data_IF_055220925540
#
_entry.id   IF_055220925540
#
_cell.length_a   1.000
_cell.length_b   1.000
_cell.length_c   1.000
_cell.angle_alpha   90.00
_cell.angle_beta   90.00
_cell.angle_gamma   90.00
#
_symmetry.space_group_name_H-M   'P 1'
#
loop_
_entity.id
_entity.type
_entity.pdbx_description
1 polymer ?
#
# COMPACT_ATOMS: atom_id res chain seq x y z
N UNK A 1 -0.26 50.25 -36.34
CA UNK A 1 0.18 48.89 -35.61
C UNK A 1 -0.71 49.02 -34.43
N UNK A 2 -1.73 48.18 -34.86
CA UNK A 2 -2.87 47.38 -33.34
C UNK A 2 -1.56 46.82 -32.42
N UNK A 3 -1.76 47.12 -31.03
CA UNK A 3 -1.05 46.70 -29.92
C UNK A 3 -1.12 44.82 -30.09
N UNK A 4 -0.34 44.43 -30.28
CA UNK A 4 -0.41 43.00 -29.95
C UNK A 4 -0.83 42.88 -29.07
N UNK A 5 -2.18 42.11 -28.94
CA UNK A 5 -3.25 41.85 -28.16
C UNK A 5 -2.49 41.11 -27.16
N UNK A 6 -1.79 41.13 -25.75
CA UNK A 6 -1.58 40.51 -24.80
C UNK A 6 -2.24 39.35 -24.55
N UNK A 7 -1.50 37.87 -25.17
CA UNK A 7 -2.88 36.72 -25.45
C UNK A 7 -2.32 35.97 -24.26
N UNK A 8 -2.80 36.53 -23.15
CA UNK A 8 -2.54 36.23 -21.74
C UNK A 8 -3.86 36.25 -21.06
N UNK A 9 -3.77 35.20 -20.08
CA UNK A 9 -5.70 35.56 -19.38
C UNK A 9 -4.86 36.64 -18.39
N UNK A 10 -6.19 37.33 -17.93
CA UNK A 10 -6.30 38.43 -17.01
C UNK A 10 -5.83 37.90 -15.59
N UNK A 11 -6.22 36.71 -14.79
CA UNK A 11 -5.46 35.99 -14.16
C UNK A 11 -4.42 34.88 -13.86
N UNK A 12 -3.24 34.97 -13.54
CA UNK A 12 -2.00 34.67 -13.75
C UNK A 12 -1.47 34.86 -12.24
N UNK A 13 -1.46 34.07 -11.35
CA UNK A 13 -1.19 33.80 -9.76
C UNK A 13 0.52 32.85 -10.80
N UNK A 14 1.52 33.47 -9.98
CA UNK A 14 2.61 32.48 -10.01
C UNK A 14 2.56 31.65 -8.82
N UNK A 15 3.39 30.70 -9.72
CA UNK A 15 3.77 29.28 -9.37
C UNK A 15 4.62 29.21 -8.28
N UNK A 16 3.70 28.89 -6.75
CA UNK A 16 4.82 28.88 -5.54
C UNK A 16 5.71 27.97 -5.45
N UNK A 17 6.36 27.82 -4.63
CA UNK A 17 7.98 27.22 -4.23
C UNK A 17 7.19 25.52 -4.20
N UNK A 18 8.00 24.61 -5.20
CA UNK A 18 6.92 23.31 -4.45
C UNK A 18 5.66 23.24 -4.16
N UNK A 19 4.95 23.92 -5.24
CA UNK A 19 3.70 23.89 -5.39
C UNK A 19 2.87 22.61 -6.43
N UNK A 20 1.90 21.60 -5.88
CA UNK A 20 1.32 20.79 -6.79
C UNK A 20 0.91 21.33 -8.44
N UNK A 21 1.01 21.13 -9.24
CA UNK A 21 0.32 21.29 -10.54
C UNK A 21 -1.02 21.43 -10.34
N UNK A 22 -2.06 20.81 -9.41
CA UNK A 22 -3.38 20.64 -9.37
C UNK A 22 -3.55 21.87 -8.21
N UNK A 23 -2.89 22.17 -7.72
CA UNK A 23 -2.87 23.22 -6.54
C UNK A 23 -2.74 24.83 -7.21
N UNK A 24 -1.91 24.87 -8.40
CA UNK A 24 -1.94 25.92 -8.94
C UNK A 24 -2.67 25.96 -10.28
N UNK A 25 -3.05 24.86 -10.58
CA UNK A 25 -4.14 25.08 -11.41
C UNK A 25 -5.49 25.45 -10.71
N UNK A 26 -5.56 25.10 -9.63
CA UNK A 26 -6.90 25.58 -9.25
C UNK A 26 -6.95 27.55 -8.57
N UNK A 27 -5.35 27.73 -8.29
CA UNK A 27 -5.74 28.92 -7.91
C UNK A 27 -5.78 29.56 -9.21
N UNK A 28 -5.04 28.95 -10.40
CA UNK A 28 -5.34 29.86 -11.99
C UNK A 28 -7.02 29.76 -11.94
N UNK A 29 -7.61 29.13 -12.16
CA UNK A 29 -9.02 28.95 -12.29
C UNK A 29 -10.06 29.97 -11.39
N UNK A 30 -9.54 29.66 -10.36
CA UNK A 30 -9.94 30.91 -9.05
C UNK A 30 -9.73 32.63 -9.46
N UNK A 31 -8.52 32.52 -9.95
CA UNK A 31 -8.53 33.82 -9.94
C UNK A 31 -8.81 34.43 -11.41
N UNK A 32 -9.43 33.47 -12.60
CA UNK A 32 -10.41 33.80 -13.69
C UNK A 32 -11.67 33.58 -13.10
N UNK A 33 -12.46 33.41 -11.93
CA UNK A 33 -13.80 33.60 -11.90
C UNK A 33 -14.28 31.73 -11.93
N UNK A 34 -13.49 31.13 -12.38
CA UNK A 34 -13.75 29.72 -13.02
C UNK A 34 -13.48 28.60 -12.24
N UNK A 35 -14.28 27.57 -11.70
CA UNK A 35 -14.01 26.12 -11.35
C UNK A 35 -12.99 25.19 -12.06
N UNK A 36 -12.11 24.48 -11.03
CA UNK A 36 -11.17 24.18 -11.94
C UNK A 36 -11.93 22.92 -12.97
N UNK A 37 -12.84 22.18 -13.26
CA UNK A 37 -13.26 21.69 -13.49
C UNK A 37 -13.86 22.31 -15.21
N UNK A 38 -14.19 23.46 -15.28
CA UNK A 38 -14.63 24.65 -16.38
C UNK A 38 -13.28 24.63 -16.80
N UNK A 39 -12.22 24.87 -16.44
CA UNK A 39 -11.42 25.45 -16.86
C UNK A 39 -10.43 24.52 -17.59
N UNK A 40 -10.44 23.22 -17.02
CA UNK A 40 -9.94 22.35 -17.86
C UNK A 40 -10.91 21.63 -18.90
N UNK A 41 -11.97 21.71 -18.72
CA UNK A 41 -13.28 21.59 -20.29
C UNK A 41 -12.51 22.99 -21.16
N UNK A 42 -12.28 24.06 -20.72
CA UNK A 42 -11.85 24.67 -21.68
C UNK A 42 -10.62 24.53 -22.73
N UNK A 43 -9.59 24.12 -21.90
CA UNK A 43 -8.57 23.40 -22.23
C UNK A 43 -8.57 22.20 -23.32
N UNK A 44 -9.19 21.56 -22.83
CA UNK A 44 -9.26 20.32 -23.39
C UNK A 44 -10.70 20.10 -23.92
N UNK A 45 -11.40 20.27 -25.04
CA UNK A 45 -12.89 20.57 -25.43
C UNK A 45 -12.83 18.70 -25.63
N UNK A 46 -14.49 18.37 -24.84
CA UNK A 46 -14.04 17.40 -25.43
C UNK A 46 -14.23 16.57 -24.24
N UNK A 47 -13.16 16.74 -23.29
CA UNK A 47 -12.37 16.15 -22.10
C UNK A 47 -13.39 15.30 -20.96
N UNK A 48 -13.12 14.73 -20.07
CA UNK A 48 -14.13 14.37 -18.84
C UNK A 48 -14.52 16.01 -17.89
N UNK A 49 -15.65 15.63 -17.55
CA UNK A 49 -16.12 16.56 -16.97
C UNK A 49 -15.86 16.28 -15.54
N UNK A 50 -14.93 15.73 -14.78
CA UNK A 50 -14.01 15.64 -13.67
C UNK A 50 -12.74 15.40 -14.40
N UNK A 51 -11.51 16.52 -14.25
CA UNK A 51 -9.95 15.58 -15.07
C UNK A 51 -9.75 14.88 -13.89
N UNK A 52 -9.23 14.18 -14.18
CA UNK A 52 -8.43 12.97 -13.43
C UNK A 52 -6.65 13.73 -12.67
N UNK A 53 -6.22 13.15 -11.34
CA UNK A 53 -5.50 13.86 -10.96
C UNK A 53 -3.75 14.22 -11.92
N UNK A 54 -4.22 15.55 -11.84
CA UNK A 54 -3.43 16.43 -12.65
C UNK A 54 -1.68 16.41 -12.49
N UNK A 55 -1.71 15.96 -11.49
CA UNK A 55 -0.12 16.18 -10.65
C UNK A 55 0.48 14.63 -11.40
N UNK A 56 -0.13 13.43 -11.76
CA UNK A 56 0.05 12.71 -12.55
C UNK A 56 -0.23 12.66 -13.99
N UNK A 57 -1.34 12.86 -14.75
CA UNK A 57 -1.76 12.62 -15.74
C UNK A 57 -1.98 14.02 -16.85
N UNK A 58 -1.28 15.10 -16.61
CA UNK A 58 -0.93 16.68 -17.14
C UNK A 58 -0.32 15.94 -18.58
N UNK A 59 -0.73 15.96 -19.54
CA UNK A 59 0.03 15.62 -20.74
C UNK A 59 0.42 17.09 -21.43
N UNK A 60 1.71 16.77 -22.03
CA UNK A 60 2.66 18.45 -22.84
C UNK A 60 1.43 19.02 -23.28
N UNK A 61 0.70 18.60 -24.02
CA UNK A 61 -0.57 19.78 -24.46
C UNK A 61 -1.52 20.48 -23.49
N UNK A 62 -1.83 19.98 -22.41
CA UNK A 62 -2.18 20.91 -20.98
C UNK A 62 -1.33 21.36 -20.65
N UNK A 63 -0.07 21.15 -20.74
CA UNK A 63 1.08 22.06 -19.86
C UNK A 63 1.09 23.06 -20.86
N UNK A 64 1.42 22.89 -22.13
CA UNK A 64 1.86 23.66 -23.51
C UNK A 64 1.09 25.08 -23.44
N UNK A 65 -1.12 24.30 -23.20
CA UNK A 65 -1.52 25.38 -23.33
C UNK A 65 -1.49 26.51 -21.70
N UNK A 66 -0.97 25.91 -20.98
CA UNK A 66 -1.54 26.60 -19.35
C UNK A 66 -0.31 27.53 -19.43
N UNK A 67 1.20 27.21 -19.85
CA UNK A 67 2.67 27.97 -20.11
C UNK A 67 1.71 29.47 -21.60
N UNK A 68 1.22 28.87 -22.63
CA UNK A 68 0.90 29.94 -23.44
C UNK A 68 -0.06 31.01 -22.84
N UNK A 69 -0.82 30.65 -22.01
CA UNK A 69 -2.00 31.32 -21.19
C UNK A 69 -1.40 32.07 -19.81
N UNK A 70 -0.51 31.74 -19.30
CA UNK A 70 -0.22 32.31 -18.33
C UNK A 70 1.71 32.71 -18.09
N UNK A 71 1.91 32.63 -18.95
CA UNK A 71 3.13 33.10 -19.40
C UNK A 71 4.80 32.33 -18.26
N UNK A 72 3.68 31.01 -17.48
CA UNK A 72 5.07 30.07 -16.97
C UNK A 72 5.73 29.21 -18.07
N UNK A 73 7.13 28.94 -17.33
CA UNK A 73 7.61 27.99 -18.13
C UNK A 73 7.20 26.66 -18.43
N UNK A 74 6.71 26.04 -19.26
CA UNK A 74 6.43 24.64 -19.78
C UNK A 74 7.25 23.34 -18.78
N UNK A 75 8.71 23.72 -18.44
CA UNK A 75 9.75 23.37 -17.78
C UNK A 75 9.23 23.37 -16.13
N UNK A 76 8.84 24.53 -15.57
CA UNK A 76 8.13 24.80 -14.77
C UNK A 76 6.98 24.09 -13.89
N UNK A 77 6.06 23.95 -15.30
CA UNK A 77 4.98 23.63 -15.14
C UNK A 77 5.32 21.81 -14.50
N UNK A 78 6.24 20.89 -15.74
CA UNK A 78 6.46 19.76 -15.76
C UNK A 78 7.43 19.63 -14.41
N UNK A 79 8.09 20.22 -13.71
CA UNK A 79 8.29 19.83 -12.32
C UNK A 79 7.42 20.38 -11.02
N UNK A 80 6.25 21.01 -11.58
CA UNK A 80 4.96 20.78 -10.44
C UNK A 80 4.16 20.12 -10.03
N UNK A 81 4.61 18.56 -11.55
CA UNK A 81 3.94 17.15 -11.58
C UNK A 81 4.79 15.88 -10.89
N UNK A 82 4.35 14.98 -11.34
CA UNK A 82 4.99 13.83 -10.91
C UNK A 82 6.35 13.43 -11.40
N UNK A 83 6.03 13.89 -12.78
CA UNK A 83 7.22 14.03 -13.95
C UNK A 83 9.03 14.43 -12.62
N UNK A 84 8.44 15.63 -12.14
CA UNK A 84 9.80 15.82 -11.54
C UNK A 84 10.39 14.63 -10.83
N UNK A 85 10.12 13.15 -10.83
CA UNK A 85 10.38 11.66 -9.78
C UNK A 85 10.54 10.76 -10.70
N UNK A 86 10.62 10.98 -12.05
CA UNK A 86 10.74 9.96 -13.34
C UNK A 86 12.24 9.97 -12.58
N UNK A 87 12.71 8.40 -12.46
CA UNK A 87 13.85 8.38 -12.05
C UNK A 87 14.89 7.99 -11.12
N UNK A 88 13.68 8.78 -10.33
CA UNK A 88 13.65 9.52 -8.84
C UNK A 88 13.03 8.23 -7.56
N UNK A 89 11.54 8.52 -8.15
CA UNK A 89 10.67 7.92 -6.83
C UNK A 89 10.37 6.46 -7.66
N UNK A 90 10.43 6.34 -8.98
CA UNK A 90 9.98 5.38 -9.93
C UNK A 90 10.58 5.61 -11.16
N UNK A 91 10.56 4.27 -11.68
CA UNK A 91 11.48 4.36 -12.93
C UNK A 91 11.13 5.63 -14.31
N UNK A 92 9.60 4.78 -14.38
CA UNK A 92 8.96 5.19 -15.70
C UNK A 92 7.58 5.57 -15.34
N UNK A 93 6.45 6.17 -15.56
CA UNK A 93 5.33 5.57 -15.49
C UNK A 93 4.25 5.98 -16.65
N UNK A 94 3.57 4.39 -16.96
CA UNK A 94 3.29 3.82 -18.63
C UNK A 94 1.41 4.57 -18.49
N UNK A 95 1.11 5.47 -17.11
CA UNK A 95 -0.12 5.75 -16.92
C UNK A 95 -1.35 4.78 -16.41
N UNK A 96 -0.89 3.58 -16.09
CA UNK A 96 -1.50 2.78 -16.63
C UNK A 96 -1.32 1.90 -15.19
N UNK A 97 -0.12 2.03 -14.86
CA UNK A 97 0.24 1.19 -13.22
C UNK A 97 0.14 1.82 -12.56
N UNK A 98 -0.40 1.60 -10.78
CA UNK A 98 -0.26 2.17 -9.68
C UNK A 98 1.13 2.32 -9.05
N UNK A 99 1.53 3.89 -9.51
CA UNK A 99 2.76 4.04 -8.72
C UNK A 99 3.20 3.65 -7.12
N UNK A 100 4.49 2.87 -6.98
CA UNK A 100 4.43 3.31 -5.48
C UNK A 100 4.57 4.73 -4.47
N UNK A 101 4.23 4.57 -3.51
CA UNK A 101 4.06 5.90 -2.69
C UNK A 101 3.34 6.99 -3.39
N UNK A 102 3.13 6.60 -4.63
CA UNK A 102 2.10 7.73 -5.15
C UNK A 102 0.68 7.86 -5.40
N UNK A 103 0.19 7.43 -4.09
CA UNK A 103 -1.51 7.49 -4.40
C UNK A 103 -2.69 8.07 -5.32
N UNK A 104 -3.09 8.03 -5.91
CA UNK A 104 -4.53 8.70 -6.81
C UNK A 104 -4.59 9.91 -5.77
N UNK A 105 -5.37 10.80 -5.93
CA UNK A 105 -5.56 12.10 -5.54
C UNK A 105 -7.20 12.18 -6.09
N UNK A 106 -8.46 12.46 -4.86
CA UNK A 106 -9.20 13.00 -4.73
C UNK A 106 -11.08 11.75 -5.27
N UNK A 107 -11.28 11.62 -6.30
CA UNK A 107 -12.39 11.03 -7.10
C UNK A 107 -12.30 10.51 -8.08
N UNK A 108 -11.45 9.30 -8.04
CA UNK A 108 -12.04 8.94 -9.73
C UNK A 108 -13.31 8.13 -9.68
N UNK A 109 -14.39 8.47 -10.50
CA UNK A 109 -15.75 7.48 -10.39
C UNK A 109 -16.53 7.68 -9.10
N UNK A 110 -16.59 6.39 -8.99
CA UNK A 110 -17.40 5.92 -7.37
C UNK A 110 -15.66 5.59 -6.54
N UNK A 111 -14.82 5.72 -6.96
CA UNK A 111 -13.62 5.17 -6.00
C UNK A 111 -13.42 6.38 -5.13
N UNK A 112 -12.60 6.58 -3.99
CA UNK A 112 -12.08 7.38 -3.10
C UNK A 112 -10.66 7.24 -2.85
N UNK A 113 -9.67 8.34 -3.51
CA UNK A 113 -8.41 8.38 -3.51
C UNK A 113 -8.08 9.30 -2.34
N UNK A 114 -7.20 8.90 -1.37
CA UNK A 114 -6.89 9.66 -0.70
C UNK A 114 -5.60 10.16 -0.95
N UNK A 115 -5.19 10.13 -1.95
CA UNK A 115 -3.45 10.75 -2.30
C UNK A 115 -3.06 12.48 -2.05
N UNK A 116 -3.97 12.86 -1.76
CA UNK A 116 -4.11 14.29 -1.63
C UNK A 116 -3.52 14.23 -0.05
N UNK A 117 -2.73 14.96 0.39
CA UNK A 117 -2.76 15.14 1.49
C UNK A 117 -2.29 17.02 2.27
N UNK A 118 -2.78 17.47 3.35
CA UNK A 118 -2.26 18.23 3.49
C UNK A 118 -2.21 18.74 5.10
N UNK A 119 -1.71 20.22 4.93
CA UNK A 119 -1.45 20.54 6.70
C UNK A 119 -2.11 21.94 7.16
N UNK A 120 -3.45 21.82 7.87
CA UNK A 120 -3.75 22.87 8.06
C UNK A 120 -3.75 24.34 8.51
N UNK A 121 -2.57 23.78 9.27
CA UNK A 121 -1.67 24.86 10.00
C UNK A 121 -0.52 25.55 8.84
N UNK A 122 -0.01 25.17 7.78
CA UNK A 122 0.63 25.34 6.72
C UNK A 122 -0.41 26.58 6.03
N UNK A 123 -1.50 26.20 5.56
CA UNK A 123 -2.42 26.51 5.07
C UNK A 123 -2.99 27.73 5.28
N UNK A 124 -3.15 28.08 7.04
CA UNK A 124 -3.58 28.87 7.64
C UNK A 124 -2.30 30.22 7.56
N UNK A 125 -0.95 29.89 8.02
CA UNK A 125 0.18 30.55 7.52
C UNK A 125 0.59 31.09 6.34
N UNK A 126 0.21 30.44 5.56
CA UNK A 126 0.63 30.67 4.29
C UNK A 126 0.36 32.32 3.66
N UNK A 127 0.69 32.84 3.22
CA UNK A 127 -0.03 34.21 3.11
C UNK A 127 -1.10 33.72 1.47
N UNK A 128 -0.72 32.98 0.87
CA UNK A 128 -1.49 32.16 -0.30
C UNK A 128 -1.83 31.06 -0.27
N UNK A 129 -2.63 30.23 0.59
CA UNK A 129 -2.72 28.95 0.52
C UNK A 129 -2.75 28.64 -0.81
N UNK A 130 -1.80 27.02 -0.65
CA UNK A 130 -1.51 26.39 -1.53
C UNK A 130 -0.64 25.23 -1.22
N UNK A 131 -1.42 23.75 -2.01
CA UNK A 131 -0.83 22.20 -1.57
C UNK A 131 0.77 22.26 -2.28
N UNK A 132 1.55 21.60 -1.13
CA UNK A 132 2.79 21.56 -1.84
C UNK A 132 2.94 19.65 -2.67
N UNK A 133 3.64 19.68 -3.25
CA UNK A 133 4.24 18.56 -4.20
C UNK A 133 4.10 17.48 -3.30
N UNK A 134 5.30 17.72 -2.45
CA UNK A 134 6.13 16.52 -1.91
C UNK A 134 4.92 15.86 -0.40
N UNK A 135 3.48 16.44 -0.27
CA UNK A 135 2.73 16.10 0.39
C UNK A 135 1.94 14.60 -0.38
N UNK A 136 1.95 15.11 -1.23
CA UNK A 136 1.87 13.70 -2.32
C UNK A 136 2.41 12.61 -2.33
N UNK A 137 3.78 12.55 -1.81
CA UNK A 137 4.69 11.42 -1.25
C UNK A 137 3.61 10.60 -0.49
N UNK A 138 3.38 9.38 -0.14
CA UNK A 138 3.11 9.02 0.72
C UNK A 138 3.35 8.13 1.91
N UNK A 139 4.90 8.27 1.81
CA UNK A 139 5.77 8.16 2.64
C UNK A 139 6.31 9.32 3.84
N UNK A 140 5.61 9.98 2.93
CA UNK A 140 5.71 11.61 4.08
C UNK A 140 4.04 11.80 4.81
N UNK A 141 4.24 11.49 5.94
CA UNK A 141 3.05 11.71 6.77
C UNK A 141 3.20 12.46 7.86
N UNK A 142 3.78 13.11 7.95
CA UNK A 142 3.86 14.62 9.23
C UNK A 142 4.12 15.93 8.44
N UNK A 143 3.70 16.93 8.48
CA UNK A 143 4.04 18.49 8.10
C UNK A 143 5.59 18.41 8.69
N UNK A 144 6.98 18.40 8.21
CA UNK A 144 8.40 19.15 9.12
C UNK A 144 8.21 20.35 9.79
N UNK A 145 6.98 21.41 9.25
CA UNK A 145 6.99 22.63 10.18
C UNK A 145 6.22 22.05 11.38
N UNK A 146 5.04 21.58 11.54
CA UNK A 146 4.36 21.50 12.58
C UNK A 146 4.18 20.57 12.87
N UNK A 147 4.94 19.32 12.55
CA UNK A 147 4.99 18.23 13.37
C UNK A 147 3.64 17.02 13.70
N UNK A 148 3.06 17.67 13.10
CA UNK A 148 1.13 16.95 12.66
C UNK A 148 0.87 16.01 11.88
N UNK A 149 0.35 15.00 12.05
CA UNK A 149 -0.04 14.31 10.62
C UNK A 149 -0.66 15.04 9.77
N UNK A 150 -0.35 14.92 8.51
CA UNK A 150 -0.64 15.48 7.37
C UNK A 150 -2.56 15.25 7.01
N UNK A 151 -3.25 15.50 7.37
CA UNK A 151 -5.02 14.91 6.87
C UNK A 151 -5.15 14.84 5.05
N UNK A 152 -4.84 13.50 4.59
CA UNK A 152 -5.62 12.62 3.91
C UNK A 152 -6.91 13.00 3.66
N UNK A 153 -7.86 12.95 4.66
CA UNK A 153 -9.48 13.00 4.39
C UNK A 153 -9.30 14.73 5.36
N UNK A 154 -11.04 14.73 4.82
CA UNK A 154 -11.85 15.82 5.47
C UNK A 154 -12.24 14.99 7.14
N UNK A 155 -11.52 15.99 8.40
CA UNK A 155 -12.26 15.48 9.32
C UNK A 155 -13.56 15.17 9.75
N UNK A 156 -14.08 16.39 9.15
CA UNK A 156 -16.16 16.61 8.85
C UNK A 156 -16.94 15.39 8.29
N UNK A 157 -16.23 15.03 6.80
CA UNK A 157 -17.25 14.53 6.52
C UNK A 157 -16.17 12.58 6.02
N UNK A 158 -14.81 12.68 6.12
CA UNK A 158 -14.12 11.90 6.08
C UNK A 158 -13.79 11.52 4.13
N UNK A 159 -14.44 12.90 4.08
CA UNK A 159 -14.29 12.84 1.92
C UNK A 159 -12.57 12.66 2.13
N UNK A 160 -11.63 12.06 0.59
CA UNK A 160 -10.64 12.70 0.44
C UNK A 160 -10.57 14.27 -0.44
N UNK A 161 -9.74 14.96 0.10
CA UNK A 161 -9.13 16.19 -0.38
C UNK A 161 -9.25 16.11 -1.87
N UNK A 162 -9.90 17.14 -2.88
CA UNK A 162 -10.26 17.11 -3.99
C UNK A 162 -10.15 18.27 -4.63
N UNK A 163 -8.80 18.58 -4.95
CA UNK A 163 -8.65 20.22 -5.58
C UNK A 163 -8.88 20.40 -6.38
N UNK A 164 -9.16 19.34 -7.76
CA UNK A 164 -9.59 19.90 -8.80
C UNK A 164 -11.21 19.96 -9.27
N UNK A 165 -11.62 19.72 -7.84
CA UNK A 165 -13.19 20.23 -7.27
C UNK A 165 -13.77 21.23 -6.60
N UNK A 166 -12.69 22.00 -6.01
CA UNK A 166 -13.06 23.75 -5.23
C UNK A 166 -13.74 24.52 -6.48
N UNK A 167 -14.54 25.46 -5.85
CA UNK A 167 -15.35 26.10 -6.29
C UNK A 167 -14.74 27.85 -6.84
N UNK A 168 -14.95 28.73 -7.04
CA UNK A 168 -14.70 29.85 -7.82
C UNK A 168 -14.13 30.85 -6.63
N UNK A 169 -13.84 30.45 -5.63
CA UNK A 169 -14.39 31.81 -4.56
C UNK A 169 -11.95 31.75 -4.12
N UNK A 170 -11.38 30.43 -4.64
CA UNK A 170 -10.48 30.15 -4.25
C UNK A 170 -9.98 29.75 -3.23
N UNK A 171 -8.83 29.49 -2.23
CA UNK A 171 -9.22 28.66 -1.06
C UNK A 171 -9.10 27.03 -1.53
N UNK A 172 -8.73 26.36 0.37
CA UNK A 172 -8.92 24.81 -0.03
C UNK A 172 -9.92 24.21 1.22
N UNK A 173 -11.19 23.75 0.36
CA UNK A 173 -12.30 23.49 1.16
C UNK A 173 -12.04 22.33 1.11
N UNK A 174 -13.15 21.25 1.97
CA UNK A 174 -14.19 20.43 1.53
C UNK A 174 -15.28 20.37 0.54
N UNK A 175 -14.70 19.70 -1.02
CA UNK A 175 -15.58 19.33 -2.01
C UNK A 175 -16.87 19.01 -1.51
N UNK A 176 -17.01 18.13 -0.48
CA UNK A 176 -18.20 17.41 -0.23
C UNK A 176 -19.21 18.53 0.92
N UNK A 177 -18.39 18.57 2.04
CA UNK A 177 -19.21 19.28 3.19
C UNK A 177 -19.22 20.86 3.52
N UNK A 178 -17.85 21.74 2.36
CA UNK A 178 -17.81 23.02 2.47
C UNK A 178 -17.32 23.33 3.57
N UNK A 179 -16.62 22.54 4.43
CA UNK A 179 -15.53 22.75 5.79
C UNK A 179 -14.07 22.91 5.37
N UNK A 180 -13.86 24.27 5.86
CA UNK A 180 -12.67 24.59 5.70
C UNK A 180 -11.26 24.03 5.86
N UNK A 181 -10.23 23.95 5.12
CA UNK A 181 -9.00 22.94 5.80
C UNK A 181 -8.36 23.47 6.91
N UNK A 182 -8.41 24.90 6.82
CA UNK A 182 -7.31 25.57 7.30
C UNK A 182 -8.35 25.85 9.22
N UNK A 183 -9.61 25.08 9.47
CA UNK A 183 -10.42 25.24 11.11
C UNK A 183 -9.98 23.61 11.54
N UNK A 184 -9.22 23.46 10.85
CA UNK A 184 -8.92 21.91 11.40
C UNK A 184 -7.36 21.90 12.19
N UNK A 185 -6.59 20.48 12.55
CA UNK A 185 -5.37 20.32 12.92
C UNK A 185 -5.09 19.05 13.06
N UNK A 186 -4.30 18.74 12.31
CA UNK A 186 -3.61 17.30 12.35
C UNK A 186 -3.55 16.63 13.70
N UNK A 187 -3.38 15.31 14.22
CA UNK A 187 -3.29 14.89 15.33
C UNK A 187 -1.62 14.96 15.54
N UNK A 188 -1.36 14.27 16.83
CA UNK A 188 0.26 13.97 17.17
C UNK A 188 0.25 12.74 16.38
N UNK A 189 1.76 12.35 16.24
CA UNK A 189 2.22 11.02 15.30
C UNK A 189 2.07 9.93 16.35
N UNK A 190 1.74 8.53 16.36
CA UNK A 190 1.84 8.00 17.43
C UNK A 190 3.30 7.27 17.68
N UNK A 191 4.24 7.68 16.64
CA UNK A 191 5.86 7.35 16.65
C UNK A 191 6.33 8.63 15.84
N UNK A 192 7.70 9.29 16.45
CA UNK A 192 8.23 10.21 15.69
C UNK A 192 8.80 9.95 14.39
N UNK A 193 7.85 10.50 13.27
CA UNK A 193 8.31 9.52 11.77
C UNK A 193 9.45 10.36 11.14
N UNK A 194 9.89 12.02 11.83
CA UNK A 194 10.61 12.65 11.44
C UNK A 194 11.56 12.45 10.52
N UNK A 195 12.49 11.24 11.31
CA UNK A 195 14.00 10.81 11.14
C UNK A 195 14.10 10.22 9.75
N UNK A 196 12.80 9.17 9.64
CA UNK A 196 12.58 8.04 8.83
C UNK A 196 12.09 8.95 7.55
N UNK A 197 11.28 10.23 7.87
CA UNK A 197 10.92 10.97 6.45
C UNK A 197 12.24 11.35 5.67
N UNK A 198 13.49 12.30 7.04
CA UNK A 198 13.89 12.99 6.24
C UNK A 198 15.06 11.80 5.57
N UNK A 199 15.36 10.77 5.68
CA UNK A 199 16.06 9.74 4.97
C UNK A 199 15.67 9.22 3.75
N UNK A 200 14.44 9.28 3.85
CA UNK A 200 13.64 9.00 2.40
C UNK A 200 13.73 10.05 1.58
N UNK A 201 13.24 11.47 2.43
CA UNK A 201 13.68 12.64 1.37
C UNK A 201 14.95 12.85 1.09
N UNK A 202 16.04 12.37 1.34
CA UNK A 202 17.23 12.35 1.23
C UNK A 202 17.69 11.57 0.24
N UNK A 203 17.13 10.22 0.51
CA UNK A 203 17.45 9.03 -0.50
C UNK A 203 17.09 9.82 -2.27
N UNK A 204 15.59 10.30 -2.19
CA UNK A 204 14.95 10.86 -3.24
C UNK A 204 15.83 12.07 -3.80
N UNK A 205 16.45 12.91 -2.90
CA UNK A 205 16.86 13.69 -3.68
C UNK A 205 18.05 13.63 -4.16
N UNK A 206 18.93 12.80 -3.64
CA UNK A 206 20.08 12.02 -4.37
C UNK A 206 19.98 11.35 -5.45
N UNK A 207 18.83 10.31 -5.32
CA UNK A 207 18.96 9.55 -6.60
C UNK A 207 19.41 7.88 -6.47
N UNK A 208 20.04 7.70 -5.13
CA UNK A 208 20.65 6.72 -4.78
C UNK A 208 20.45 6.63 -3.20
N UNK A 209 20.83 5.04 -2.51
CA UNK A 209 21.38 5.11 -1.45
C UNK A 209 21.98 3.63 -1.13
N UNK A 210 23.13 3.47 -0.31
CA UNK A 210 23.23 2.43 0.08
C UNK A 210 22.39 1.15 0.56
N UNK A 211 22.62 0.29 0.12
CA UNK A 211 21.99 -1.08 0.20
C UNK A 211 22.87 -2.41 1.01
N UNK A 212 23.22 -2.19 2.33
CA UNK A 212 24.45 -3.22 2.66
C UNK A 212 25.37 -3.96 1.90
N UNK A 213 25.53 -4.98 1.60
CA UNK A 213 26.52 -5.99 0.85
C UNK A 213 26.02 -5.81 -0.81
N UNK A 214 24.96 -5.03 -1.14
CA UNK A 214 24.23 -4.72 -2.42
C UNK A 214 25.37 -3.67 -2.97
N UNK A 215 25.59 -2.44 -1.92
CA UNK A 215 26.45 -1.83 -2.62
C UNK A 215 25.37 -0.54 -3.09
N UNK A 216 25.53 0.82 -3.91
CA UNK A 216 24.70 1.81 -4.24
C UNK A 216 23.30 0.89 -4.95
N UNK A 217 22.33 1.31 -4.48
CA UNK A 217 20.94 1.38 -5.88
C UNK A 217 20.26 2.56 -5.73
N UNK A 218 20.24 2.23 -7.01
CA UNK A 218 18.83 3.51 -7.22
C UNK A 218 17.60 4.09 -6.53
N UNK A 219 17.39 5.03 -6.06
CA UNK A 219 16.46 5.74 -4.81
C UNK A 219 15.38 4.62 -5.20
N UNK A 220 14.72 4.82 -6.41
CA UNK A 220 13.50 4.03 -6.93
C UNK A 220 13.33 2.70 -6.35
N UNK A 221 14.60 2.17 -7.06
CA UNK A 221 15.14 0.26 -6.24
C UNK A 221 14.77 0.26 -4.80
N UNK A 222 15.17 1.34 -4.07
CA UNK A 222 15.35 1.15 -2.64
C UNK A 222 13.70 1.45 -2.33
N UNK A 223 12.79 2.02 -3.13
CA UNK A 223 11.69 2.96 -2.53
C UNK A 223 10.65 1.78 -2.56
N UNK A 224 10.93 0.71 -3.69
CA UNK A 224 9.75 -0.16 -4.14
C UNK A 224 10.15 -1.39 -3.44
N UNK A 225 11.45 -2.00 -2.62
CA UNK A 225 11.99 -2.85 -2.14
C UNK A 225 11.04 -1.90 -0.62
N UNK A 226 11.08 -1.06 0.15
CA UNK A 226 10.40 -0.26 1.04
C UNK A 226 8.90 -0.61 0.95
N UNK A 227 8.03 -0.37 -0.28
CA UNK A 227 7.00 -0.56 -0.52
C UNK A 227 6.19 -1.79 -0.55
N UNK A 228 7.46 -2.79 -1.18
CA UNK A 228 7.11 -4.23 -0.79
C UNK A 228 7.36 -4.60 0.71
N UNK A 229 8.24 -4.42 1.01
CA UNK A 229 8.22 -4.93 3.08
C UNK A 229 6.75 -3.93 3.30
N UNK A 230 6.38 -2.93 3.33
CA UNK A 230 5.63 -1.99 3.86
C UNK A 230 3.72 -2.75 3.43
N UNK A 231 3.51 -3.26 2.86
CA UNK A 231 2.74 -4.04 2.22
C UNK A 231 2.80 -5.28 2.70
N UNK A 232 3.73 -6.36 3.10
CA UNK A 232 3.94 -7.18 3.67
C UNK A 232 3.12 -6.89 5.65
N UNK A 233 3.94 -6.27 5.61
CA UNK A 233 3.37 -5.82 7.07
C UNK A 233 2.21 -4.91 7.48
N UNK A 234 1.46 -4.27 6.44
CA UNK A 234 0.02 -3.68 6.34
C UNK A 234 -1.35 -4.74 6.49
N UNK A 235 -1.09 -5.94 5.56
CA UNK A 235 -2.27 -6.98 5.27
C UNK A 235 -1.88 -8.03 5.36
N UNK A 236 -0.04 -8.41 4.95
CA UNK A 236 0.00 -10.08 4.74
C UNK A 236 -0.66 -10.62 5.72
N UNK A 237 -0.44 -12.29 5.33
CA UNK A 237 -0.73 -13.22 6.34
C UNK A 237 -0.41 -13.42 7.75
N UNK A 238 1.22 -12.36 7.29
CA UNK A 238 1.90 -12.67 8.38
C UNK A 238 2.11 -11.25 9.19
N UNK A 239 1.40 -10.25 8.55
CA UNK A 239 1.47 -9.23 9.09
C UNK A 239 1.49 -8.76 10.26
N UNK A 240 0.43 -9.15 11.40
CA UNK A 240 0.71 -9.07 12.62
C UNK A 240 1.68 -9.75 13.29
N UNK A 241 2.30 -10.67 13.40
CA UNK A 241 3.27 -11.22 14.09
C UNK A 241 4.95 -10.72 13.13
N UNK A 242 4.99 -10.25 11.71
CA UNK A 242 6.12 -9.19 11.84
C UNK A 242 6.18 -7.63 12.62
N UNK A 243 4.91 -7.28 12.86
CA UNK A 243 4.73 -6.39 13.51
C UNK A 243 5.16 -6.13 15.16
N UNK A 244 4.39 -7.65 15.51
CA UNK A 244 5.18 -7.75 17.18
C UNK A 244 6.86 -8.37 16.90
N UNK A 245 6.79 -8.94 16.30
CA UNK A 245 8.58 -8.99 16.42
C UNK A 245 9.55 -7.68 16.03
N UNK A 246 9.00 -7.09 15.28
CA UNK A 246 9.69 -5.47 15.36
C UNK A 246 9.54 -4.96 16.54
N UNK A 247 8.27 -4.78 17.02
CA UNK A 247 7.63 -3.93 18.39
C UNK A 247 8.46 -4.73 19.34
N UNK A 248 8.99 -5.80 19.99
CA UNK A 248 9.58 -6.78 20.63
C UNK A 248 10.75 -6.31 20.27
N UNK A 249 11.60 -5.65 19.32
CA UNK A 249 13.38 -4.96 18.62
C UNK A 249 13.07 -3.81 19.28
N UNK A 250 12.15 -3.37 18.91
CA UNK A 250 12.31 -1.97 18.89
C UNK A 250 10.74 -1.26 19.24
N UNK A 251 11.52 -0.70 20.83
CA UNK A 251 10.21 -0.51 21.52
C UNK A 251 9.30 0.48 21.06
N UNK A 252 10.05 1.83 20.49
CA UNK A 252 9.50 3.13 20.28
C UNK A 252 8.33 2.66 19.20
N UNK A 253 7.76 1.54 18.46
CA UNK A 253 6.81 0.61 17.84
C UNK A 253 5.77 -0.19 18.76
N UNK A 254 6.20 -0.06 19.64
CA UNK A 254 5.16 -0.97 20.67
C UNK A 254 3.95 -0.25 20.67
N UNK A 255 2.96 -0.73 20.33
CA UNK A 255 1.83 0.62 19.87
C UNK A 255 0.39 -0.67 20.18
N UNK A 256 -0.72 -0.06 20.84
CA UNK A 256 -1.84 -1.07 20.65
C UNK A 256 -2.34 -1.69 19.26
N UNK A 257 -2.39 -2.62 19.07
CA UNK A 257 -3.06 -3.15 18.23
C UNK A 257 -4.46 -2.88 17.39
N UNK A 258 -5.24 -1.71 17.99
CA UNK A 258 -5.98 -1.01 17.16
C UNK A 258 -5.48 0.87 16.63
N UNK A 259 -4.49 0.66 16.95
CA UNK A 259 -3.73 1.70 15.92
C UNK A 259 -3.70 1.48 14.69
N UNK A 260 -3.38 0.18 14.00
CA UNK A 260 -2.97 -0.31 12.96
C UNK A 260 -3.72 -1.16 11.98
N UNK A 261 -4.71 -0.64 11.56
CA UNK A 261 -5.77 -1.58 10.63
C UNK A 261 -5.29 -2.17 9.65
N UNK A 262 -5.64 -4.11 8.98
CA UNK A 262 -5.04 -4.54 8.70
C UNK A 262 -5.89 -4.25 7.09
N UNK A 263 -5.22 -3.40 6.07
CA UNK A 263 -5.86 -3.06 5.03
C UNK A 263 -4.89 -3.71 3.83
N UNK A 264 -5.43 -4.00 3.19
CA UNK A 264 -4.59 -4.87 1.56
C UNK A 264 -4.07 -3.50 0.34
N UNK A 265 -5.27 -2.85 0.73
CA UNK A 265 -5.06 -1.72 -0.88
C UNK A 265 -4.08 -0.23 0.22
N UNK A 266 -3.10 0.09 0.35
CA UNK A 266 -2.07 0.64 1.13
C UNK A 266 -2.46 2.11 1.06
N UNK A 267 -3.36 2.35 -0.33
CA UNK A 267 -3.90 3.61 -0.24
C UNK A 267 -5.01 4.11 0.38
N UNK A 268 -5.48 3.02 1.07
CA UNK A 268 -6.78 3.31 2.13
C UNK A 268 -5.89 3.45 3.44
N UNK A 269 -4.45 3.60 3.57
CA UNK A 269 -3.71 3.31 5.08
C UNK A 269 -3.79 5.17 5.31
N UNK A 270 -3.92 5.44 6.24
CA UNK A 270 -4.62 6.61 7.21
C UNK A 270 -2.78 6.98 7.20
N UNK A 271 -2.52 8.26 7.61
CA UNK A 271 -1.17 8.99 7.23
C UNK A 271 -1.14 8.59 8.94
N UNK A 272 -1.58 8.14 9.70
CA UNK A 272 -1.72 7.78 11.76
C UNK A 272 -0.70 6.33 10.83
N UNK A 273 -1.53 5.40 10.17
CA UNK A 273 -1.29 3.87 9.77
C UNK A 273 0.06 4.13 9.31
N UNK A 274 0.10 5.04 8.18
CA UNK A 274 1.35 5.10 7.28
C UNK A 274 2.57 5.20 8.28
N UNK A 275 2.43 6.31 9.31
CA UNK A 275 3.48 6.89 10.16
C UNK A 275 4.33 5.29 10.08
N UNK A 276 3.60 4.55 11.38
CA UNK A 276 4.38 3.54 12.23
C UNK A 276 4.63 2.67 11.04
N UNK A 277 3.78 2.07 9.93
CA UNK A 277 4.27 0.79 9.20
C UNK A 277 5.29 1.33 8.12
N UNK A 278 5.38 2.83 7.44
CA UNK A 278 6.55 3.76 7.03
C UNK A 278 8.17 2.74 7.89
N UNK A 279 7.81 3.81 8.86
CA UNK A 279 9.47 3.47 10.25
C UNK A 279 9.38 2.25 10.45
N UNK A 280 8.24 0.83 10.57
CA UNK A 280 8.75 -0.80 10.61
C UNK A 280 9.36 -0.98 9.53
N UNK A 281 8.33 -0.58 8.34
CA UNK A 281 9.71 -1.14 7.00
C UNK A 281 10.74 -0.52 7.17
N UNK A 282 11.22 0.49 7.48
CA UNK A 282 12.58 1.22 6.98
C UNK A 282 13.60 0.64 8.44
N UNK A 283 12.87 0.48 9.30
CA UNK A 283 13.64 -0.38 10.28
C UNK A 283 14.56 -1.76 9.95
N UNK A 284 13.26 -2.49 8.78
CA UNK A 284 13.67 -3.56 8.18
C UNK A 284 15.09 -3.70 7.33
N UNK A 285 14.89 -2.22 6.77
CA UNK A 285 15.46 -2.45 5.32
C UNK A 285 16.79 -1.35 6.05
N UNK A 286 17.28 -0.69 7.11
CA UNK A 286 18.36 -0.19 7.69
C UNK A 286 19.06 -1.24 7.65
N UNK A 287 19.43 -2.44 8.00
CA UNK A 287 20.47 -3.59 8.04
C UNK A 287 19.61 -4.36 7.02
N UNK A 288 19.58 -4.15 5.82
CA UNK A 288 19.28 -5.01 4.50
C UNK A 288 20.60 -6.33 3.72
N UNK A 289 19.92 -7.22 3.83
CA UNK A 289 18.65 -8.25 4.11
C UNK A 289 19.19 -8.95 5.29
N UNK A 290 19.22 -8.64 6.21
CA UNK A 290 19.38 -9.77 7.67
C UNK A 290 18.09 -9.50 8.65
N UNK A 291 17.58 -7.66 8.70
CA UNK A 291 16.68 -7.71 9.82
C UNK A 291 15.25 -8.42 8.88
N UNK A 292 15.11 -8.08 7.89
CA UNK A 292 14.13 -8.87 6.74
C UNK A 292 13.87 -9.68 6.96
N UNK A 293 15.05 -10.65 6.81
CA UNK A 293 15.03 -12.47 6.73
C UNK A 293 14.97 -12.68 8.17
N UNK A 294 15.85 -12.23 9.20
CA UNK A 294 15.62 -12.91 10.50
C UNK A 294 14.03 -12.76 10.79
N UNK A 295 13.44 -11.96 10.54
CA UNK A 295 11.89 -11.55 10.76
C UNK A 295 11.05 -12.49 10.08
N UNK A 296 11.33 -12.84 8.71
CA UNK A 296 10.66 -13.86 8.00
C UNK A 296 11.01 -14.69 7.97
N UNK A 297 12.26 -15.56 9.01
CA UNK A 297 12.20 -16.91 8.68
C UNK A 297 11.21 -17.44 10.26
N UNK A 298 11.73 -16.18 11.22
CA UNK A 298 10.96 -16.11 12.93
C UNK A 298 9.45 -16.70 12.75
N UNK A 299 8.79 -15.91 11.55
CA UNK A 299 7.31 -15.79 11.59
C UNK A 299 7.17 -16.82 10.46
N UNK A 300 7.57 -17.96 10.65
CA UNK A 300 7.14 -18.62 9.48
C UNK A 300 7.10 -18.20 7.57
N UNK A 301 7.67 -17.49 7.79
CA UNK A 301 7.85 -16.73 6.17
C UNK A 301 8.29 -17.44 4.72
N UNK A 302 7.86 -18.19 3.90
CA UNK A 302 8.34 -18.90 2.89
C UNK A 302 8.61 -18.04 1.32
N UNK A 303 9.30 -18.38 0.28
CA UNK A 303 9.25 -17.48 -0.71
C UNK A 303 7.80 -17.26 -1.47
N UNK A 304 7.00 -17.75 -1.58
CA UNK A 304 5.31 -17.88 -1.68
C UNK A 304 4.58 -17.00 -0.96
N UNK A 305 5.32 -16.64 0.25
CA UNK A 305 4.45 -15.69 1.15
C UNK A 305 4.78 -14.13 0.32
N UNK A 306 6.19 -14.49 0.27
CA UNK A 306 6.64 -12.80 -0.24
C UNK A 306 6.65 -12.58 -1.74
N UNK A 307 6.63 -13.39 -2.47
CA UNK A 307 6.69 -13.70 -4.06
C UNK A 307 4.89 -13.40 -4.51
N UNK A 308 4.36 -12.60 -5.04
CA UNK A 308 2.45 -12.81 -5.16
C UNK A 308 2.46 -12.46 -6.55
N UNK A 309 3.39 -11.85 -7.08
CA UNK A 309 3.61 -12.15 -8.35
C UNK A 309 4.22 -13.08 -9.35
N UNK A 310 3.70 -14.31 -10.00
CA UNK A 310 4.42 -15.24 -11.05
C UNK A 310 5.28 -14.14 -11.75
N UNK A 311 4.83 -13.61 -12.13
CA UNK A 311 5.47 -13.17 -13.16
C UNK A 311 5.98 -11.15 -13.19
N UNK A 312 6.22 -10.81 -12.12
CA UNK A 312 6.73 -9.67 -11.51
C UNK A 312 8.12 -9.09 -11.36
N UNK A 313 8.97 -8.81 -11.99
CA UNK A 313 10.30 -8.33 -12.51
C UNK A 313 10.05 -7.62 -10.59
N UNK A 314 10.81 -8.16 -9.61
CA UNK A 314 11.27 -7.62 -8.10
C UNK A 314 12.60 -7.14 -8.52
N UNK A 315 12.56 -5.89 -7.49
CA UNK A 315 14.27 -5.61 -7.67
C UNK A 315 14.98 -6.40 -7.85
N UNK A 316 16.23 -6.86 -7.98
CA UNK A 316 17.01 -7.65 -7.60
C UNK A 316 17.64 -7.57 -6.63
N UNK A 317 18.18 -6.52 -5.41
CA UNK A 317 18.21 -6.82 -3.86
C UNK A 317 17.23 -7.68 -3.00
N UNK A 318 15.90 -7.40 -3.83
CA UNK A 318 15.02 -8.00 -2.66
C UNK A 318 15.09 -9.61 -3.55
N UNK A 319 14.72 -9.64 -4.70
CA UNK A 319 14.76 -11.03 -5.31
C UNK A 319 15.30 -12.05 -4.52
N UNK A 320 17.02 -12.25 -4.74
CA UNK A 320 18.03 -12.27 -4.32
C UNK A 320 17.97 -12.98 -2.85
N UNK A 321 17.66 -11.95 -2.05
CA UNK A 321 17.14 -12.06 -0.57
C UNK A 321 16.56 -12.93 -0.27
N UNK A 322 15.40 -13.24 -1.10
CA UNK A 322 13.91 -14.00 -0.76
C UNK A 322 14.78 -15.01 -1.04
N UNK A 323 15.56 -15.30 -2.80
CA UNK A 323 16.06 -16.19 -3.29
C UNK A 323 16.48 -17.31 -1.95
N UNK A 324 17.93 -16.45 -1.88
CA UNK A 324 18.95 -17.59 -0.92
C UNK A 324 18.22 -17.43 0.47
N UNK A 325 17.34 -16.99 1.07
CA UNK A 325 16.77 -17.08 2.46
C UNK A 325 15.94 -17.99 2.32
N UNK A 326 14.40 -17.53 1.76
CA UNK A 326 13.14 -17.59 2.32
C UNK A 326 12.76 -18.96 1.14
N UNK A 327 13.57 -19.06 0.15
CA UNK A 327 13.16 -20.25 -1.08
C UNK A 327 13.27 -21.90 0.11
N UNK A 328 12.49 -22.97 0.14
CA UNK A 328 13.00 -23.90 0.50
C UNK A 328 13.15 -24.48 -0.41
N UNK A 329 14.31 -25.40 -0.77
CA UNK A 329 15.40 -26.21 -1.59
C UNK A 329 14.51 -26.65 -2.31
N UNK A 330 14.01 -26.87 -3.67
CA UNK A 330 13.71 -28.03 -4.38
C UNK A 330 14.13 -29.19 -4.23
N UNK A 331 13.60 -30.13 -3.14
CA UNK A 331 14.10 -31.26 -3.56
C UNK A 331 13.51 -32.14 -4.52
N UNK A 332 13.89 -31.67 -5.42
CA UNK A 332 13.72 -32.42 -7.02
C UNK A 332 13.42 -33.56 -6.39
N UNK A 333 12.89 -34.12 -6.11
CA UNK A 333 12.59 -35.83 -6.04
C UNK A 333 11.96 -36.87 -7.29
N UNK A 334 13.10 -37.58 -7.71
CA UNK A 334 12.83 -38.64 -8.84
C UNK A 334 12.00 -39.76 -7.48
N UNK A 335 11.17 -40.34 -8.74
CA UNK A 335 9.65 -41.50 -7.81
C UNK A 335 11.11 -42.73 -7.43
N UNK A 336 12.00 -42.63 -7.76
CA UNK A 336 12.92 -43.46 -6.90
C UNK A 336 13.70 -43.35 -5.29
N UNK A 337 13.79 -42.13 -5.55
CA UNK A 337 14.31 -41.54 -4.06
C UNK A 337 13.27 -41.45 -3.15
N UNK A 338 11.93 -41.32 -3.60
CA UNK A 338 10.54 -41.53 -2.61
C UNK A 338 10.26 -43.02 -2.18
N UNK A 339 10.45 -43.97 -3.09
CA UNK A 339 10.98 -45.04 -3.27
C UNK A 339 11.98 -45.69 -2.32
N UNK A 340 12.85 -45.29 -2.56
CA UNK A 340 14.47 -45.32 -1.59
C UNK A 340 13.89 -45.10 0.07
N UNK A 341 13.49 -43.68 0.15
CA UNK A 341 13.21 -43.00 1.89
C UNK A 341 12.30 -43.95 1.78
N UNK A 342 10.90 -44.65 1.59
CA UNK A 342 10.25 -45.66 1.76
C UNK A 342 10.36 -46.59 2.24
N UNK A 343 11.45 -47.45 1.45
CA UNK A 343 12.79 -48.95 2.03
C UNK A 343 13.23 -48.61 3.41
N UNK A 344 13.82 -47.24 3.45
CA UNK A 344 14.66 -47.12 4.51
C UNK A 344 13.68 -46.89 5.86
N UNK A 345 12.56 -46.26 5.98
CA UNK A 345 11.50 -45.84 6.84
C UNK A 345 10.96 -47.90 6.67
N UNK A 346 10.58 -49.03 5.91
CA UNK A 346 10.43 -49.95 5.66
C UNK A 346 11.50 -51.16 6.93
N UNK A 347 12.69 -50.80 6.80
CA UNK A 347 13.88 -51.45 7.20
C UNK A 347 14.05 -50.48 8.96
N UNK A 348 13.12 -49.85 8.95
CA UNK A 348 13.43 -48.99 10.23
C UNK A 348 12.46 -49.60 10.97
N UNK A 349 11.41 -50.05 10.47
CA UNK A 349 10.19 -50.47 11.11
C UNK A 349 8.94 -49.53 11.03
N UNK A 350 9.06 -48.41 10.44
CA UNK A 350 7.71 -47.54 10.37
C UNK A 350 7.24 -47.19 9.18
N UNK A 351 6.04 -47.41 9.06
CA UNK A 351 5.49 -46.66 7.79
C UNK A 351 5.62 -45.19 7.00
N UNK A 352 5.67 -45.52 6.15
CA UNK A 352 6.13 -44.95 5.19
C UNK A 352 4.88 -43.11 4.55
N UNK A 353 4.47 -43.04 6.13
CA UNK A 353 3.56 -41.86 5.85
C UNK A 353 4.40 -40.46 5.29
N UNK A 354 3.41 -39.80 4.90
CA UNK A 354 3.86 -38.45 3.88
C UNK A 354 4.59 -37.66 5.22
N UNK A 355 4.47 -37.38 6.72
CA UNK A 355 5.11 -36.99 7.30
C UNK A 355 6.60 -37.37 8.13
N UNK A 356 6.43 -38.37 7.66
CA UNK A 356 7.90 -39.08 8.41
C UNK A 356 8.57 -39.56 6.47
N UNK A 357 8.43 -39.66 5.37
CA UNK A 357 9.04 -39.24 4.44
C UNK A 357 9.26 -37.72 4.09
N UNK A 358 8.64 -36.52 4.67
CA UNK A 358 8.83 -35.36 4.81
C UNK A 358 10.04 -35.02 6.03
N UNK A 359 9.80 -35.60 6.95
CA UNK A 359 11.22 -35.64 7.86
C UNK A 359 12.33 -36.29 7.89
N UNK A 360 12.27 -37.36 7.21
CA UNK A 360 13.61 -38.28 6.70
C UNK A 360 14.09 -37.41 5.29
N UNK A 361 12.99 -36.88 5.04
CA UNK A 361 13.64 -36.04 3.55
C UNK A 361 14.36 -34.75 3.49
N UNK A 362 13.79 -34.07 4.50
CA UNK A 362 13.76 -32.89 5.05
C UNK A 362 13.17 -31.80 3.90
N UNK A 363 12.15 -32.26 3.14
CA UNK A 363 11.35 -31.52 2.53
C UNK A 363 10.13 -32.16 2.05
N UNK A 364 9.38 -30.88 1.23
CA UNK A 364 8.15 -31.52 0.41
C UNK A 364 7.99 -31.94 -0.86
N UNK A 365 7.41 -32.83 -0.99
CA UNK A 365 7.55 -33.30 -2.71
C UNK A 365 5.93 -33.50 -2.96
N UNK A 366 5.31 -33.43 -4.53
CA UNK A 366 4.17 -33.97 -5.00
C UNK A 366 4.57 -35.54 -5.10
N UNK A 367 5.67 -35.98 -5.29
CA UNK A 367 5.99 -37.51 -5.84
C UNK A 367 5.78 -38.36 -4.46
N UNK A 368 5.80 -37.39 -3.29
CA UNK A 368 5.67 -38.32 -2.28
C UNK A 368 4.79 -38.06 -1.72
N UNK A 369 3.43 -36.91 -2.17
CA UNK A 369 2.04 -37.25 -1.48
C UNK A 369 1.45 -38.53 -2.47
N UNK A 370 1.36 -38.88 -3.75
CA UNK A 370 1.27 -40.12 -4.37
C UNK A 370 2.20 -41.29 -3.99
N UNK A 371 2.87 -41.29 -3.40
CA UNK A 371 3.66 -42.63 -3.14
C UNK A 371 3.44 -42.96 -1.27
N UNK A 372 3.18 -41.73 -0.51
CA UNK A 372 3.20 -42.07 0.83
C UNK A 372 2.34 -43.34 1.39
N UNK A 373 2.50 -43.89 2.39
CA UNK A 373 1.57 -44.78 3.34
C UNK A 373 0.57 -43.73 4.08
N UNK A 374 -0.77 -44.63 3.66
CA UNK A 374 -1.73 -44.03 4.65
C UNK A 374 -1.12 -43.58 6.20
N UNK A 375 -1.31 -42.43 6.54
CA UNK A 375 -1.39 -42.45 8.16
C UNK A 375 -1.99 -43.71 9.36
N UNK A 376 -2.95 -43.68 8.94
CA UNK A 376 -4.19 -44.37 9.21
C UNK A 376 -5.10 -45.53 8.54
N UNK A 377 -4.94 -46.95 8.95
CA UNK A 377 -6.06 -48.07 8.26
C UNK A 377 -7.80 -47.29 8.37
N UNK A 378 -7.94 -46.59 7.54
CA UNK A 378 -9.33 -45.99 7.31
C UNK A 378 -9.38 -45.16 6.05
N UNK A 379 -10.47 -45.25 5.73
CA UNK A 379 -11.04 -45.12 4.29
C UNK A 379 -10.77 -44.16 3.78
N UNK A 380 -10.18 -43.85 2.21
CA UNK A 380 -9.61 -42.94 1.28
C UNK A 380 -10.24 -41.87 1.76
N UNK A 381 -9.14 -40.62 1.93
CA UNK A 381 -9.37 -39.31 2.42
C UNK A 381 -10.43 -38.47 1.25
N UNK A 382 -11.71 -38.47 1.29
CA UNK A 382 -12.41 -37.71 0.30
C UNK A 382 -12.65 -36.76 0.47
N UNK A 383 -11.93 -35.90 -0.46
CA UNK A 383 -12.37 -34.40 -1.04
C UNK A 383 -13.46 -33.81 -0.53
N UNK A 384 -13.20 -32.42 0.58
CA UNK A 384 -14.66 -32.29 1.27
C UNK A 384 -14.47 -32.08 2.52
N UNK A 385 -13.16 -32.13 3.42
CA UNK A 385 -12.84 -31.81 4.65
C UNK A 385 -13.14 -29.82 5.26
N UNK A 386 -14.34 -29.77 5.58
CA UNK A 386 -14.19 -28.86 6.59
C UNK A 386 -13.63 -28.65 8.10
N UNK A 387 -12.06 -28.46 8.01
CA UNK A 387 -11.54 -28.77 9.14
C UNK A 387 -12.31 -28.33 10.81
N UNK A 388 -13.21 -27.51 10.65
CA UNK A 388 -13.55 -27.04 11.82
C UNK A 388 -15.13 -28.36 12.05
N UNK A 389 -15.23 -28.96 11.46
CA UNK A 389 -16.27 -30.70 11.58
C UNK A 389 -15.71 -31.85 11.97
N UNK A 390 -14.15 -31.68 11.83
CA UNK A 390 -13.28 -32.48 12.31
C UNK A 390 -14.00 -33.39 13.93
N UNK A 391 -14.21 -34.53 13.73
CA UNK A 391 -14.80 -35.38 14.79
C UNK A 391 -16.58 -35.60 14.56
N UNK A 392 -16.82 -34.71 13.71
CA UNK A 392 -18.89 -35.00 13.68
C UNK A 392 -18.87 -35.85 12.45
N UNK A 393 -20.25 -36.77 12.49
CA UNK A 393 -20.68 -37.76 11.53
C UNK A 393 -20.82 -37.15 10.14
N UNK A 394 -20.59 -38.04 9.01
CA UNK A 394 -20.82 -37.71 7.79
C UNK A 394 -22.06 -37.11 7.71
N UNK A 395 -23.06 -38.02 8.00
CA UNK A 395 -24.99 -37.24 8.08
C UNK A 395 -24.76 -36.00 8.59
N UNK A 396 -24.25 -35.27 9.89
CA UNK A 396 -24.43 -34.28 10.49
C UNK A 396 -23.79 -33.01 10.04
N UNK A 397 -22.67 -33.63 9.14
CA UNK A 397 -21.84 -32.69 8.40
C UNK A 397 -22.62 -32.19 7.11
N UNK A 398 -23.62 -32.88 6.15
CA UNK A 398 -24.45 -32.58 5.60
C UNK A 398 -25.19 -31.98 5.90
N UNK A 399 -26.07 -32.65 7.03
CA UNK A 399 -27.20 -31.81 7.77
C UNK A 399 -26.93 -30.07 7.98
N UNK A 400 -25.55 -30.26 8.54
CA UNK A 400 -25.05 -28.72 8.76
C UNK A 400 -24.78 -27.93 7.85
N UNK A 401 -24.63 -28.78 6.52
CA UNK A 401 -24.07 -27.97 5.00
C UNK A 401 -25.76 -27.57 4.50
N UNK A 402 -26.22 -27.87 4.68
CA UNK A 402 -28.08 -28.00 4.28
C UNK A 402 -28.23 -26.44 5.24
N UNK A 403 -28.38 -26.91 6.35
CA UNK A 403 -28.94 -25.81 7.26
C UNK A 403 -27.82 -24.15 7.05
N UNK A 404 -26.84 -24.54 6.79
CA UNK A 404 -25.60 -23.27 6.94
C UNK A 404 -26.28 -22.83 5.29
N UNK A 405 -26.78 -23.57 3.95
CA UNK A 405 -26.81 -22.73 3.18
C UNK A 405 -28.45 -22.21 2.67
N UNK A 406 -29.07 -22.84 3.53
CA UNK A 406 -30.55 -22.42 3.83
C UNK A 406 -30.50 -20.98 4.80
N UNK A 407 -29.82 -20.93 5.65
CA UNK A 407 -29.59 -19.41 6.00
C UNK A 407 -28.61 -18.43 5.30
N UNK A 408 -28.13 -18.81 4.30
CA UNK A 408 -27.84 -17.81 3.44
C UNK A 408 -25.73 -17.58 3.43
N UNK A 409 -25.84 -18.65 4.91
CA UNK A 409 -24.38 -17.96 5.72
C UNK A 409 -22.77 -19.44 5.05
N UNK A 410 -21.97 -18.85 5.33
CA UNK A 410 -21.15 -20.27 5.32
C UNK A 410 -21.40 -20.98 6.54
N UNK A 411 -20.41 -22.05 6.41
CA UNK A 411 -20.90 -23.04 7.41
C UNK A 411 -19.74 -22.77 8.83
N UNK A 412 -19.05 -21.48 8.10
CA UNK A 412 -18.02 -21.60 9.47
C UNK A 412 -18.50 -20.50 10.67
N UNK A 413 -19.07 -19.61 9.46
CA UNK A 413 -20.16 -18.72 10.82
C UNK A 413 -21.45 -18.96 10.81
N UNK A 414 -22.27 -20.10 10.31
CA UNK A 414 -23.07 -20.47 10.86
C UNK A 414 -23.12 -21.75 12.32
N UNK A 415 -21.79 -22.28 12.38
CA UNK A 415 -21.42 -23.03 13.16
C UNK A 415 -20.74 -22.17 14.56
N UNK A 416 -19.96 -21.02 14.49
CA UNK A 416 -19.93 -20.13 15.04
C UNK A 416 -20.98 -19.67 16.50
N UNK A 417 -21.91 -19.30 15.26
CA UNK A 417 -23.18 -18.62 15.64
C UNK A 417 -24.13 -19.62 16.72
N UNK A 418 -24.20 -20.98 16.14
CA UNK A 418 -25.07 -21.99 16.95
C UNK A 418 -24.04 -22.41 17.94
N UNK A 419 -22.63 -22.31 18.24
CA UNK A 419 -21.93 -22.96 19.52
C UNK A 419 -21.82 -21.54 20.52
N UNK A 420 -21.79 -20.58 19.87
CA UNK A 420 -22.36 -19.01 21.01
C UNK A 420 -23.07 -19.23 21.33
N UNK A 421 -24.61 -19.46 20.42
CA UNK A 421 -26.32 -19.65 21.23
C UNK A 421 -26.03 -20.57 22.14
N UNK A 422 -25.52 -22.33 22.24
CA UNK A 422 -25.60 -22.75 22.99
C UNK A 422 -24.81 -22.95 24.39
N UNK A 423 -23.51 -22.15 24.12
CA UNK A 423 -22.88 -21.68 25.54
C UNK A 423 -23.02 -20.54 26.01
N UNK A 424 -24.25 -20.14 25.57
CA UNK A 424 -25.06 -18.64 26.47
C UNK A 424 -24.04 -17.64 25.89
N UNK A 425 -22.80 -17.43 25.18
CA UNK A 425 -22.23 -16.84 24.95
C UNK A 425 -22.52 -15.08 23.95
N UNK A 426 -22.26 -14.11 23.98
CA UNK A 426 -22.67 -13.08 23.10
C UNK A 426 -22.74 -12.81 21.50
N UNK A 427 -23.54 -12.86 20.83
CA UNK A 427 -23.22 -12.76 19.97
C UNK A 427 -22.08 -11.62 19.09
N UNK A 428 -21.39 -11.07 19.75
CA UNK A 428 -20.30 -10.12 19.12
C UNK A 428 -19.46 -10.80 20.12
N UNK A 429 -17.75 -11.14 18.99
CA UNK A 429 -16.81 -11.48 20.18
C UNK A 429 -16.26 -10.25 20.47
N UNK A 430 -16.39 -9.99 22.05
CA UNK A 430 -15.80 -9.00 22.58
C UNK A 430 -14.19 -9.17 22.45
N UNK A 431 -13.39 -8.69 21.66
CA UNK A 431 -12.38 -8.16 21.12
C UNK A 431 -12.63 -6.68 21.73
#
# INVERSE_FOLDING_TARGET
MLPIANDFWPGRPALLEGESFSSWFARVAAANGLRPAELYRILQPGGDRNPRDLDRYSDIHLLGMMSERTGMSAAALEQSTFARWVGMAFERDDGLVKLDWLPPAGREKAKRCFGQQLCPLCLAEDAVPYLRLEWRLSFITVCPKHQRLLLDRCPACNEPFSVLRQDRHGGIFCWSCGADARGFVGDAPPVDPVPVQDDLLNTLSQGWRGLGSYGPVYSFTALRILAIITRLIAGGRHAYALREWIANREPRFALPPENLPRVRDGALLTSRARSVLVGMAHYLLEDWPHRFVAASQYVGMSSRDVRKRVDGAYPFAYADAVEWNLTEPLIGSTRDEVLAAKEVLRKRGHSATYQKLKDLRGGKSRTMGELADPASEGAAWGQGRYWKLDGVSAEVKEAARLAAHRSGESVAVWLDRLVRKELNMPSTRVF
#
